data_IF_387408665245
#
_entry.id   IF_387408665245
#
_cell.length_a   1.000
_cell.length_b   1.000
_cell.length_c   1.000
_cell.angle_alpha   90.00
_cell.angle_beta   90.00
_cell.angle_gamma   90.00
#
_symmetry.space_group_name_H-M   'P 1'
#
loop_
_entity.id
_entity.type
_entity.pdbx_description
1 polymer ?
#
# COMPACT_ATOMS: atom_id res chain seq x y z
N UNK A 1 30.42 -14.78 8.73
CA UNK A 1 29.85 -13.27 8.91
C UNK A 1 28.19 -13.21 8.88
N UNK A 2 26.97 -13.50 9.53
CA UNK A 2 27.53 -14.29 10.84
C UNK A 2 26.02 -14.64 11.39
N UNK A 3 25.90 -16.10 11.07
CA UNK A 3 24.83 -17.30 12.19
C UNK A 3 26.33 -17.21 13.13
N UNK A 4 27.10 -16.78 12.98
CA UNK A 4 28.23 -17.03 14.41
C UNK A 4 27.75 -15.74 15.01
N UNK A 5 26.62 -14.76 15.31
CA UNK A 5 25.99 -14.07 16.00
C UNK A 5 24.86 -14.26 16.55
N UNK A 6 24.85 -15.80 16.53
CA UNK A 6 23.70 -16.44 17.03
C UNK A 6 24.01 -17.38 17.91
N UNK A 7 25.18 -18.37 17.27
CA UNK A 7 25.58 -19.71 17.64
C UNK A 7 26.87 -20.05 18.52
N UNK A 8 27.74 -19.09 18.72
CA UNK A 8 29.05 -19.23 18.84
C UNK A 8 29.20 -19.33 20.09
N UNK A 9 28.07 -19.45 21.22
CA UNK A 9 28.35 -19.28 22.80
C UNK A 9 28.13 -20.32 23.98
N UNK A 10 28.19 -21.45 22.82
CA UNK A 10 28.16 -22.44 24.00
C UNK A 10 29.49 -23.10 23.37
N UNK A 11 30.53 -23.28 24.35
CA UNK A 11 32.07 -24.65 24.85
C UNK A 11 32.99 -23.57 25.55
N UNK A 12 32.22 -24.00 26.71
CA UNK A 12 33.37 -24.55 28.07
C UNK A 12 32.07 -24.04 29.16
N UNK A 13 31.41 -25.16 29.94
CA UNK A 13 32.27 -26.06 30.64
C UNK A 13 31.79 -27.40 30.79
N UNK A 14 32.84 -28.65 30.81
CA UNK A 14 32.38 -29.75 30.64
C UNK A 14 31.94 -30.51 31.93
N UNK A 15 30.91 -30.86 32.76
CA UNK A 15 30.85 -31.57 33.94
C UNK A 15 29.17 -31.60 34.38
N UNK A 16 28.43 -32.23 34.39
CA UNK A 16 28.48 -33.72 34.84
C UNK A 16 27.47 -34.44 34.60
N UNK A 17 27.47 -35.47 34.27
CA UNK A 17 26.62 -37.02 34.43
C UNK A 17 25.25 -36.77 35.21
N UNK A 18 23.97 -37.51 34.92
CA UNK A 18 23.05 -37.92 35.80
C UNK A 18 21.97 -38.74 35.07
N UNK A 19 22.17 -39.63 34.03
CA UNK A 19 21.10 -40.85 34.82
C UNK A 19 19.94 -40.70 34.66
N UNK A 20 18.98 -41.39 34.14
CA UNK A 20 17.60 -42.29 34.21
C UNK A 20 16.06 -41.90 34.13
N UNK A 21 15.65 -42.48 33.03
CA UNK A 21 14.60 -43.08 33.23
C UNK A 21 13.66 -42.20 32.85
N UNK A 22 12.63 -42.50 31.40
CA UNK A 22 10.99 -42.92 31.07
C UNK A 22 10.53 -42.03 31.77
N UNK A 23 9.61 -41.05 30.91
CA UNK A 23 8.21 -41.48 30.26
C UNK A 23 8.06 -40.72 29.65
N UNK A 24 7.08 -41.69 28.15
CA UNK A 24 6.48 -41.80 27.07
C UNK A 24 5.40 -40.23 27.42
N UNK A 25 6.11 -39.33 26.85
CA UNK A 25 4.89 -38.23 26.60
C UNK A 25 4.73 -37.87 25.48
N UNK A 26 3.92 -37.79 24.68
CA UNK A 26 3.20 -37.66 23.54
C UNK A 26 3.80 -35.64 23.42
N UNK A 27 4.88 -35.14 23.28
CA UNK A 27 4.57 -34.04 23.25
C UNK A 27 4.90 -33.71 22.09
N UNK A 28 3.99 -32.77 21.55
CA UNK A 28 3.03 -31.81 20.90
C UNK A 28 3.98 -30.45 21.59
N UNK A 29 5.46 -30.62 21.15
CA UNK A 29 6.39 -29.37 21.34
C UNK A 29 5.64 -28.51 20.33
N UNK A 30 5.21 -27.59 20.96
CA UNK A 30 5.44 -26.09 20.19
C UNK A 30 6.89 -25.72 20.06
N UNK A 31 7.44 -26.28 19.17
CA UNK A 31 8.95 -25.60 18.82
C UNK A 31 8.51 -24.19 18.74
N UNK A 32 9.25 -23.31 19.85
CA UNK A 32 9.76 -21.96 20.27
C UNK A 32 11.13 -21.48 19.63
N UNK A 33 11.54 -21.09 18.49
CA UNK A 33 12.11 -19.95 18.61
C UNK A 33 12.55 -18.81 18.53
N UNK A 34 13.21 -18.46 20.02
CA UNK A 34 12.94 -16.73 20.37
C UNK A 34 14.59 -15.74 20.22
N UNK A 35 14.34 -15.23 19.25
CA UNK A 35 15.46 -14.18 19.14
C UNK A 35 14.55 -12.90 19.38
N UNK A 36 15.39 -11.53 19.92
CA UNK A 36 14.86 -10.52 20.71
C UNK A 36 13.61 -9.48 19.79
N UNK A 37 12.33 -10.03 20.00
CA UNK A 37 11.38 -9.74 19.47
C UNK A 37 10.44 -10.26 18.16
N UNK A 38 11.51 -11.64 17.61
CA UNK A 38 10.44 -11.82 16.54
C UNK A 38 10.57 -13.38 17.31
N UNK A 39 9.43 -14.05 16.93
CA UNK A 39 8.60 -15.32 17.32
C UNK A 39 8.15 -16.03 16.13
N UNK A 40 8.41 -17.25 15.63
CA UNK A 40 7.42 -18.18 15.19
C UNK A 40 6.84 -18.95 15.86
N UNK A 41 5.91 -19.97 15.78
CA UNK A 41 5.04 -20.82 16.43
C UNK A 41 4.09 -21.62 14.94
N UNK A 42 3.80 -22.95 15.30
CA UNK A 42 3.07 -23.67 13.90
C UNK A 42 2.63 -25.15 15.15
N UNK A 43 1.71 -25.53 14.58
CA UNK A 43 1.70 -27.07 15.05
C UNK A 43 2.65 -28.10 14.76
N UNK A 44 3.49 -28.10 13.54
CA UNK A 44 4.73 -28.66 13.48
C UNK A 44 5.94 -27.84 12.99
N UNK A 45 7.13 -27.71 13.44
CA UNK A 45 8.16 -27.27 12.43
C UNK A 45 8.86 -28.21 12.63
N UNK A 46 9.79 -28.27 11.11
CA UNK A 46 10.77 -29.24 10.59
C UNK A 46 11.65 -28.27 9.79
N UNK A 47 12.86 -28.63 10.45
CA UNK A 47 14.48 -28.25 9.66
C UNK A 47 14.98 -29.39 9.08
N UNK A 48 14.93 -29.35 7.60
CA UNK A 48 15.25 -30.04 6.40
C UNK A 48 17.07 -29.65 6.13
N UNK A 49 17.72 -30.18 6.53
CA UNK A 49 19.25 -29.54 6.60
C UNK A 49 19.57 -30.12 5.12
N UNK A 50 19.14 -31.45 4.75
CA UNK A 50 19.78 -31.41 3.43
C UNK A 50 19.57 -30.32 2.61
N UNK A 51 18.33 -29.59 2.47
CA UNK A 51 17.73 -29.11 1.66
C UNK A 51 17.48 -27.57 1.91
N UNK A 52 18.22 -27.08 3.17
CA UNK A 52 18.58 -25.70 4.02
C UNK A 52 17.12 -25.43 4.00
N UNK A 53 16.40 -25.90 4.34
CA UNK A 53 15.06 -25.17 4.57
C UNK A 53 14.41 -25.29 5.47
N UNK A 54 13.73 -24.79 6.42
CA UNK A 54 12.58 -24.90 7.44
C UNK A 54 11.03 -24.65 6.91
N UNK A 55 10.12 -25.89 7.86
CA UNK A 55 8.89 -25.66 7.46
C UNK A 55 8.10 -25.62 7.88
N UNK A 56 7.19 -24.77 8.44
CA UNK A 56 6.15 -24.84 9.50
C UNK A 56 4.73 -24.87 9.08
N UNK A 57 4.17 -25.76 9.44
CA UNK A 57 3.03 -26.36 9.11
C UNK A 57 1.65 -26.41 10.04
N UNK A 58 0.41 -25.66 10.27
CA UNK A 58 -0.30 -26.08 10.46
C UNK A 58 -0.78 -24.48 11.78
N UNK A 59 -1.77 -23.71 11.85
CA UNK A 59 -1.54 -22.31 12.50
C UNK A 59 -0.46 -21.61 12.68
N UNK A 60 0.45 -21.25 11.85
CA UNK A 60 2.06 -20.51 11.57
C UNK A 60 1.34 -19.47 12.05
N UNK A 61 1.99 -18.88 13.28
CA UNK A 61 1.81 -17.44 13.93
C UNK A 61 3.92 -16.65 13.77
N UNK A 62 3.66 -15.77 12.92
CA UNK A 62 5.40 -14.97 13.23
C UNK A 62 4.95 -13.72 13.53
N UNK A 63 5.78 -13.17 14.93
CA UNK A 63 5.06 -12.38 15.69
C UNK A 63 6.75 -11.64 15.21
N UNK A 64 6.68 -10.08 14.51
CA UNK A 64 7.45 -9.42 14.71
C UNK A 64 7.32 -7.94 15.39
N UNK A 65 8.15 -7.73 16.45
CA UNK A 65 7.48 -6.70 17.59
C UNK A 65 5.89 -6.41 17.00
N UNK A 66 5.27 -5.45 16.87
CA UNK A 66 3.87 -5.56 16.46
C UNK A 66 2.85 -5.73 15.51
N UNK A 67 3.95 -6.13 14.68
CA UNK A 67 3.64 -6.88 13.61
C UNK A 67 3.18 -8.30 13.84
N UNK A 68 2.09 -9.09 12.90
CA UNK A 68 1.60 -10.11 13.33
C UNK A 68 1.43 -11.12 11.67
N UNK A 69 2.04 -11.80 11.38
CA UNK A 69 1.38 -12.20 10.38
C UNK A 69 1.00 -13.86 10.57
N UNK A 70 0.00 -14.24 10.05
CA UNK A 70 -0.48 -15.56 9.82
C UNK A 70 -0.75 -16.10 8.80
N UNK A 71 -0.66 -17.99 8.54
CA UNK A 71 -0.47 -18.49 7.27
C UNK A 71 -1.12 -20.08 7.80
N UNK A 72 -1.57 -20.75 6.82
CA UNK A 72 -1.84 -21.89 6.95
C UNK A 72 -0.27 -23.18 7.04
N UNK A 73 0.79 -22.34 5.80
CA UNK A 73 1.81 -22.94 5.63
C UNK A 73 2.82 -21.78 5.76
N UNK A 74 4.19 -22.16 6.03
CA UNK A 74 5.05 -21.43 6.26
C UNK A 74 6.49 -22.09 5.65
N UNK A 75 7.08 -21.89 4.55
CA UNK A 75 8.70 -22.63 3.86
C UNK A 75 9.38 -21.39 3.96
N UNK A 76 11.15 -21.17 4.47
CA UNK A 76 11.76 -20.78 4.86
C UNK A 76 12.97 -21.37 4.26
N UNK A 77 13.40 -20.93 2.55
CA UNK A 77 14.73 -21.53 1.98
C UNK A 77 15.57 -20.53 2.69
N UNK A 78 16.87 -21.10 3.19
CA UNK A 78 18.22 -20.36 3.68
C UNK A 78 18.91 -20.34 2.92
N UNK A 79 19.16 -21.13 1.76
CA UNK A 79 19.91 -20.65 0.28
C UNK A 79 20.03 -19.77 -0.02
N UNK A 80 18.54 -19.39 -0.72
CA UNK A 80 18.01 -18.38 -1.17
C UNK A 80 17.30 -16.78 -0.75
N UNK A 81 17.17 -16.96 0.48
CA UNK A 81 16.49 -16.34 1.76
C UNK A 81 15.27 -15.90 1.11
N UNK A 82 14.79 -16.99 0.91
CA UNK A 82 13.40 -16.93 0.18
C UNK A 82 12.29 -17.33 1.17
N UNK A 83 11.42 -16.69 1.48
CA UNK A 83 9.86 -17.02 2.59
C UNK A 83 9.00 -17.19 1.45
N UNK A 84 8.00 -18.58 1.81
CA UNK A 84 6.73 -18.72 1.21
C UNK A 84 5.68 -18.90 2.22
N UNK A 85 4.42 -18.07 2.28
CA UNK A 85 3.44 -18.13 3.53
C UNK A 85 2.52 -18.60 2.25
N UNK A 86 1.55 -19.73 2.55
CA UNK A 86 0.50 -19.75 1.90
C UNK A 86 -0.61 -20.33 2.33
N UNK A 87 -2.13 -20.20 1.89
CA UNK A 87 -3.45 -20.59 2.63
C UNK A 87 -3.66 -19.43 3.96
N UNK A 88 -4.63 -18.50 3.90
CA UNK A 88 -5.29 -17.89 4.59
C UNK A 88 -4.28 -16.68 5.53
N UNK A 89 -3.36 -16.78 4.72
CA UNK A 89 -2.08 -14.85 4.99
C UNK A 89 -3.11 -14.16 5.18
N UNK A 90 -2.63 -14.11 6.72
CA UNK A 90 -2.95 -12.56 6.98
C UNK A 90 -1.95 -11.98 8.04
N UNK A 91 -1.94 -10.17 7.58
CA UNK A 91 -1.03 -9.41 8.06
C UNK A 91 -1.33 -8.51 8.87
N UNK A 92 -1.17 -8.35 10.25
CA UNK A 92 -1.40 -7.19 11.09
C UNK A 92 -0.22 -6.29 10.86
N UNK A 93 -0.47 -4.96 11.03
CA UNK A 93 0.82 -4.02 10.51
C UNK A 93 0.83 -3.05 11.93
N UNK A 94 1.76 -2.38 12.35
CA UNK A 94 2.16 -1.66 13.62
C UNK A 94 0.86 -0.82 13.43
N UNK A 95 0.52 0.12 11.83
CA UNK A 95 -0.19 0.97 11.89
C UNK A 95 -2.34 0.44 11.97
N UNK A 96 -2.22 -0.93 12.20
CA UNK A 96 -3.51 -1.01 12.26
C UNK A 96 -3.89 -1.89 10.91
N UNK A 97 -3.65 -1.90 9.83
CA UNK A 97 -4.29 -2.51 8.90
C UNK A 97 -4.02 -3.53 8.42
N UNK A 98 -4.82 -4.38 8.03
CA UNK A 98 -5.20 -5.96 8.01
C UNK A 98 -5.32 -6.08 6.71
N UNK A 99 -4.33 -6.93 6.16
CA UNK A 99 -4.08 -7.15 4.75
C UNK A 99 -4.28 -8.60 4.96
N UNK A 100 -4.34 -9.40 3.67
CA UNK A 100 -4.99 -10.79 3.53
C UNK A 100 -4.75 -11.22 2.26
N UNK A 101 -3.89 -12.42 2.07
CA UNK A 101 -3.69 -12.77 0.34
C UNK A 101 -3.86 -15.12 0.48
N UNK A 102 -3.62 -14.68 -0.55
CA UNK A 102 -4.00 -16.43 -0.76
C UNK A 102 -2.46 -16.63 -0.48
N UNK A 103 -1.33 -16.30 -1.17
CA UNK A 103 -0.30 -16.57 -1.40
C UNK A 103 0.72 -15.24 -1.10
N UNK A 104 2.18 -15.66 -0.61
CA UNK A 104 2.98 -14.48 -0.13
C UNK A 104 4.16 -14.78 -0.49
N UNK A 105 5.27 -14.41 -1.65
CA UNK A 105 7.06 -15.12 -1.47
C UNK A 105 7.33 -13.82 -1.49
N UNK A 106 8.43 -13.57 -0.65
CA UNK A 106 9.37 -12.81 0.29
C UNK A 106 11.10 -13.46 -0.66
N UNK A 107 11.64 -12.06 -0.86
CA UNK A 107 13.22 -12.37 -0.87
C UNK A 107 13.86 -11.51 -0.59
N UNK A 108 15.21 -11.81 0.04
CA UNK A 108 16.43 -10.35 0.43
C UNK A 108 15.71 -10.06 1.24
N UNK A 109 15.75 -10.08 2.14
CA UNK A 109 14.93 -9.42 3.15
C UNK A 109 13.81 -8.46 3.00
N UNK A 110 13.22 -9.34 2.90
CA UNK A 110 11.56 -8.99 2.25
C UNK A 110 11.11 -7.56 1.34
N UNK A 111 12.75 -7.49 1.15
CA UNK A 111 12.69 -6.40 -0.48
C UNK A 111 12.12 -6.57 -1.64
N UNK A 112 11.82 -7.90 -2.17
CA UNK A 112 11.28 -8.22 -3.58
C UNK A 112 10.46 -9.14 -3.11
N UNK A 113 9.51 -9.16 -3.62
CA UNK A 113 8.43 -10.75 -3.88
C UNK A 113 7.47 -10.28 -4.63
N UNK A 114 6.72 -11.57 -4.63
CA UNK A 114 5.02 -11.48 -5.25
C UNK A 114 4.22 -11.96 -4.47
N UNK A 115 3.06 -10.86 -4.29
CA UNK A 115 1.53 -11.53 -3.66
C UNK A 115 0.23 -11.87 -4.61
N UNK A 116 -0.33 -12.55 -4.21
CA UNK A 116 -1.27 -13.37 -4.91
C UNK A 116 -2.55 -13.23 -4.16
N UNK A 117 -3.43 -12.84 -4.81
CA UNK A 117 -5.08 -12.39 -4.45
C UNK A 117 -5.29 -11.61 -3.46
N UNK A 118 -4.19 -10.46 -3.25
CA UNK A 118 -4.29 -9.65 -2.43
C UNK A 118 -5.42 -8.52 -1.86
N UNK A 119 -5.91 -8.65 -0.84
CA UNK A 119 -6.74 -7.47 -0.19
C UNK A 119 -6.28 -7.14 0.83
N UNK A 120 -6.73 -5.49 1.60
CA UNK A 120 -6.44 -4.83 2.82
C UNK A 120 -7.55 -4.35 3.26
N UNK A 121 -7.73 -4.20 4.22
CA UNK A 121 -8.79 -3.12 5.18
C UNK A 121 -7.68 -2.46 6.14
N UNK A 122 -7.63 -0.62 5.53
CA UNK A 122 -6.51 -0.01 6.32
C UNK A 122 -7.03 1.12 7.32
N UNK A 123 -6.61 1.21 7.99
CA UNK A 123 -6.54 2.28 9.27
C UNK A 123 -7.50 3.17 9.11
N UNK A 124 -7.75 3.48 7.91
CA UNK A 124 -8.80 4.78 7.78
C UNK A 124 -9.85 4.53 6.79
N UNK A 125 -10.06 2.74 7.33
CA UNK A 125 -11.45 2.08 7.26
C UNK A 125 -11.72 2.02 5.39
N UNK A 126 -10.67 2.64 4.38
CA UNK A 126 -10.43 2.25 3.27
C UNK A 126 -10.09 0.85 2.49
N UNK A 127 -10.37 0.32 1.64
CA UNK A 127 -10.14 -1.30 1.06
C UNK A 127 -9.49 -1.27 -0.29
N UNK A 128 -8.53 -2.16 -0.70
CA UNK A 128 -7.64 -2.43 -1.26
C UNK A 128 -7.48 -3.96 -1.64
N UNK A 129 -7.78 -4.00 -2.90
CA UNK A 129 -7.35 -5.09 -3.43
C UNK A 129 -6.32 -5.26 -5.03
N UNK A 130 -6.18 -6.61 -4.97
CA UNK A 130 -4.92 -6.84 -6.24
C UNK A 130 -5.20 -7.81 -6.66
N UNK A 131 -4.92 -8.49 -8.05
CA UNK A 131 -4.34 -9.94 -8.19
C UNK A 131 -3.60 -10.64 -8.03
N UNK A 132 -2.21 -9.42 -8.37
CA UNK A 132 -0.81 -9.90 -7.81
C UNK A 132 -0.23 -8.31 -7.73
N UNK A 133 0.56 -8.60 -6.57
CA UNK A 133 1.31 -7.68 -6.26
C UNK A 133 2.62 -7.82 -6.35
N UNK A 134 3.93 -7.66 -7.38
CA UNK A 134 5.25 -7.65 -7.52
C UNK A 134 5.55 -6.06 -6.30
N UNK A 135 6.00 -6.82 -5.77
CA UNK A 135 7.00 -5.75 -4.38
C UNK A 135 8.38 -5.62 -4.67
N UNK A 136 8.70 -4.49 -4.33
CA UNK A 136 9.66 -3.95 -4.90
C UNK A 136 10.79 -2.48 -3.96
N UNK A 137 10.83 -2.94 -3.02
CA UNK A 137 10.84 -1.72 -1.75
C UNK A 137 12.53 -0.88 -2.13
N UNK A 138 13.35 -1.16 -3.26
CA UNK A 138 14.15 0.00 -3.59
C UNK A 138 13.66 0.73 -5.32
N UNK A 139 13.20 0.08 -6.15
CA UNK A 139 12.71 0.27 -7.78
C UNK A 139 10.95 1.25 -7.58
N UNK A 140 9.85 0.29 -6.38
CA UNK A 140 8.61 0.27 -6.48
C UNK A 140 7.56 -0.89 -6.70
N UNK A 141 6.83 -0.98 -6.37
CA UNK A 141 5.93 -1.92 -6.57
C UNK A 141 4.54 -1.48 -7.80
N UNK A 142 4.40 -3.00 -8.56
CA UNK A 142 3.41 -3.17 -9.78
C UNK A 142 2.34 -3.79 -9.01
N UNK A 143 1.46 -3.72 -9.69
CA UNK A 143 -0.05 -4.07 -9.29
C UNK A 143 -1.13 -4.19 -9.92
N UNK A 144 -1.55 -5.50 -10.49
CA UNK A 144 -2.37 -5.77 -11.48
C UNK A 144 -3.97 -5.97 -10.60
N UNK A 145 -4.94 -5.49 -11.73
CA UNK A 145 -6.20 -5.38 -11.83
C UNK A 145 -6.33 -4.89 -10.01
N UNK A 146 -6.12 -3.94 -9.62
CA UNK A 146 -6.59 -3.04 -8.68
C UNK A 146 -7.83 -2.99 -8.27
N UNK A 147 -8.25 -2.62 -7.08
CA UNK A 147 -9.57 -1.97 -7.08
C UNK A 147 -9.18 -1.26 -5.77
N UNK A 148 -9.92 -0.44 -5.73
CA UNK A 148 -9.89 0.75 -4.47
C UNK A 148 -10.80 1.65 -4.02
N UNK A 149 -11.75 1.33 -2.98
CA UNK A 149 -12.97 1.98 -2.79
C UNK A 149 -12.54 2.51 -1.00
N UNK A 150 -12.88 3.66 -0.60
CA UNK A 150 -13.09 3.90 0.90
C UNK A 150 -14.58 3.48 1.48
N UNK A 151 -15.29 3.28 0.82
CA UNK A 151 -16.95 2.77 1.42
C UNK A 151 -16.71 1.61 1.94
N UNK A 152 -17.42 1.15 2.90
CA UNK A 152 -17.54 0.25 3.76
C UNK A 152 -18.37 -0.77 2.90
N UNK A 153 -18.23 -1.73 2.77
CA UNK A 153 -19.08 -3.22 1.94
C UNK A 153 -20.38 -3.40 2.82
N UNK A 154 -21.24 -3.54 2.60
CA UNK A 154 -22.51 -3.34 3.65
C UNK A 154 -22.87 -5.32 4.30
N UNK A 155 -22.48 -4.93 5.57
CA UNK A 155 -22.80 -6.13 6.35
C UNK A 155 -23.63 -7.05 6.17
N UNK A 156 -24.83 -6.50 5.41
CA UNK A 156 -26.20 -7.67 5.38
C UNK A 156 -26.12 -8.36 4.08
N UNK A 157 -24.96 -7.91 3.06
CA UNK A 157 -25.66 -8.35 1.36
C UNK A 157 -23.75 -8.19 0.92
N UNK A 158 -22.83 -9.02 1.39
CA UNK A 158 -21.65 -8.96 0.77
C UNK A 158 -21.72 -8.77 -0.85
N UNK A 159 -22.12 -9.81 -1.64
CA UNK A 159 -22.37 -9.26 -3.00
C UNK A 159 -22.83 -8.00 -3.32
N UNK A 160 -23.15 -6.84 -2.80
CA UNK A 160 -23.79 -5.84 -2.91
C UNK A 160 -22.01 -5.07 -3.58
N UNK A 161 -22.21 -4.14 -4.45
CA UNK A 161 -20.87 -2.93 -4.64
C UNK A 161 -21.38 -2.41 -3.97
N UNK A 162 -20.22 -1.53 -3.90
CA UNK A 162 -19.61 -0.13 -2.98
C UNK A 162 -20.34 0.63 -3.75
N UNK A 163 -20.86 1.75 -3.15
CA UNK A 163 -21.44 3.18 -3.69
C UNK A 163 -20.54 4.17 -4.82
N UNK A 164 -19.22 3.77 -4.52
CA UNK A 164 -18.45 3.84 -5.48
C UNK A 164 -17.05 2.84 -5.68
N UNK A 165 -16.29 2.77 -6.32
CA UNK A 165 -14.84 2.37 -6.71
C UNK A 165 -14.25 2.53 -8.01
N UNK A 166 -12.66 2.60 -7.43
CA UNK A 166 -11.93 2.97 -8.63
C UNK A 166 -11.15 1.18 -8.79
N UNK A 167 -11.25 0.79 -10.39
CA UNK A 167 -10.79 -0.34 -10.65
C UNK A 167 -9.63 -0.01 -11.66
N UNK A 168 -8.62 -0.34 -11.50
CA UNK A 168 -7.59 -0.27 -12.84
C UNK A 168 -6.64 -1.13 -12.81
N UNK A 169 -6.38 -1.58 -14.34
CA UNK A 169 -5.65 -2.83 -14.96
C UNK A 169 -4.40 -2.65 -14.47
N UNK A 170 -3.80 -1.90 -13.88
CA UNK A 170 -2.07 -1.90 -13.67
C UNK A 170 -2.09 -0.49 -12.90
N UNK A 171 -0.98 -0.36 -11.71
CA UNK A 171 -0.75 0.41 -11.41
C UNK A 171 0.61 -0.03 -10.75
N UNK A 172 1.57 1.09 -11.04
CA UNK A 172 3.06 1.03 -10.48
C UNK A 172 2.91 2.33 -9.74
N UNK A 173 4.47 2.44 -8.69
CA UNK A 173 4.88 3.22 -7.97
C UNK A 173 6.64 3.22 -8.41
N UNK A 174 6.74 3.90 -8.55
CA UNK A 174 8.39 4.70 -9.04
C UNK A 174 8.80 4.96 -7.87
N UNK A 175 9.77 4.73 -7.49
CA UNK A 175 10.28 5.56 -6.20
C UNK A 175 11.38 6.55 -6.62
N UNK A 176 12.18 6.42 -7.87
CA UNK A 176 13.00 7.23 -8.39
C UNK A 176 12.49 8.29 -9.06
N UNK A 177 11.30 8.23 -9.23
CA UNK A 177 10.19 9.40 -9.71
C UNK A 177 9.44 10.02 -9.12
N UNK A 178 9.27 9.27 -8.02
CA UNK A 178 8.08 9.47 -6.72
C UNK A 178 7.31 9.60 -7.22
N UNK A 179 6.26 8.69 -8.16
CA UNK A 179 5.23 8.77 -8.21
C UNK A 179 4.16 7.82 -8.57
N UNK A 180 2.82 7.86 -8.58
CA UNK A 180 2.41 6.35 -8.61
C UNK A 180 1.74 6.22 -9.86
N UNK A 181 1.20 5.73 -10.97
CA UNK A 181 0.57 5.29 -11.98
C UNK A 181 -0.15 4.53 -11.99
N UNK A 182 -1.31 4.92 -12.96
CA UNK A 182 -2.49 3.73 -13.00
C UNK A 182 -3.24 3.80 -14.42
N UNK A 183 -2.98 2.88 -14.69
CA UNK A 183 -3.78 2.52 -16.06
C UNK A 183 -5.05 1.51 -16.54
N UNK A 184 -5.76 2.22 -17.31
CA UNK A 184 -7.07 1.88 -17.19
C UNK A 184 -7.90 1.96 -16.42
N UNK A 185 -8.32 3.13 -15.62
CA UNK A 185 -8.95 3.23 -14.39
C UNK A 185 -10.43 3.75 -14.69
N UNK A 186 -11.46 2.79 -14.44
CA UNK A 186 -12.62 2.76 -13.84
C UNK A 186 -12.80 3.46 -13.27
N UNK A 187 -14.10 4.73 -12.92
CA UNK A 187 -15.22 4.84 -11.91
C UNK A 187 -16.15 4.17 -12.05
N UNK A 188 -16.29 3.27 -10.78
CA UNK A 188 -17.77 2.54 -10.94
C UNK A 188 -18.32 3.06 -9.61
N UNK A 189 -19.70 3.01 -9.47
CA UNK A 189 -20.82 3.17 -8.91
C UNK A 189 -22.05 2.51 -8.63
N UNK A 190 -22.37 2.02 -7.97
CA UNK A 190 -23.39 0.73 -7.62
C UNK A 190 -23.18 -0.56 -8.75
N UNK A 191 -21.66 -0.88 -9.35
CA UNK A 191 -21.34 -1.52 -10.24
C UNK A 191 -21.49 -1.06 -11.60
N UNK A 192 -21.87 0.18 -12.30
CA UNK A 192 -22.30 0.71 -13.14
C UNK A 192 -20.86 1.49 -13.43
N UNK A 193 -20.12 1.05 -14.62
CA UNK A 193 -18.75 2.00 -15.09
C UNK A 193 -19.69 3.42 -15.53
N UNK A 194 -18.77 4.45 -14.91
CA UNK A 194 -19.51 5.85 -15.13
C UNK A 194 -18.27 6.81 -16.01
N UNK A 195 -17.11 6.76 -15.21
CA UNK A 195 -15.71 7.35 -16.07
C UNK A 195 -14.66 6.29 -15.89
N UNK A 196 -14.17 6.31 -17.56
CA UNK A 196 -13.30 5.64 -17.69
C UNK A 196 -11.68 6.80 -18.24
N UNK A 197 -10.47 6.38 -17.38
CA UNK A 197 -9.60 6.88 -18.07
C UNK A 197 -8.19 6.27 -18.31
N UNK A 198 -7.93 6.82 -19.22
CA UNK A 198 -6.53 5.56 -20.00
C UNK A 198 -5.33 5.99 -18.99
N UNK A 199 -5.10 7.24 -18.45
CA UNK A 199 -3.99 7.29 -17.36
C UNK A 199 -4.00 8.24 -15.98
N UNK A 200 -4.05 8.24 -15.14
CA UNK A 200 -4.14 8.70 -14.12
C UNK A 200 -2.61 9.03 -13.15
N UNK A 201 -1.76 9.63 -12.76
CA UNK A 201 -1.05 9.68 -11.76
C UNK A 201 -0.98 10.82 -10.85
N UNK A 202 -0.69 10.34 -9.74
CA UNK A 202 -0.08 11.54 -8.86
C UNK A 202 1.09 11.34 -7.70
N UNK A 203 1.64 12.04 -7.07
CA UNK A 203 3.04 11.93 -6.17
C UNK A 203 3.16 10.77 -5.41
N UNK A 204 4.07 10.28 -4.66
CA UNK A 204 4.64 8.88 -4.19
C UNK A 204 4.00 10.10 -3.16
N UNK A 205 3.31 9.25 -1.28
CA UNK A 205 2.95 9.89 -0.34
C UNK A 205 4.71 10.46 0.50
N UNK A 206 5.86 10.09 -0.30
CA UNK A 206 6.84 10.37 0.46
C UNK A 206 7.57 11.23 0.12
N UNK A 207 6.54 12.29 -1.31
CA UNK A 207 7.18 13.69 -1.91
C UNK A 207 5.95 14.64 -1.73
N UNK A 208 6.34 15.63 -0.75
CA UNK A 208 5.77 16.67 -0.11
C UNK A 208 5.54 17.47 -1.22
N UNK A 209 6.18 17.72 -2.37
CA UNK A 209 5.68 18.76 -3.27
C UNK A 209 5.84 18.38 -4.48
N UNK A 210 4.71 18.29 -5.43
CA UNK A 210 5.40 17.78 -6.95
C UNK A 210 3.90 18.82 -8.17
N UNK A 211 4.44 18.81 -9.06
CA UNK A 211 3.26 19.39 -9.96
C UNK A 211 2.64 18.55 -10.70
N UNK A 212 1.36 19.05 -10.96
CA UNK A 212 0.28 17.97 -10.96
C UNK A 212 -1.09 18.39 -11.33
N UNK A 213 -2.13 17.84 -11.89
CA UNK A 213 -3.62 18.36 -11.51
C UNK A 213 -4.35 18.20 -10.53
N UNK A 214 -4.69 19.01 -9.78
CA UNK A 214 -5.67 18.91 -8.51
C UNK A 214 -6.93 18.34 -8.96
N UNK A 215 -7.45 17.73 -7.71
CA UNK A 215 -8.98 17.36 -7.83
C UNK A 215 -9.86 18.52 -8.44
N UNK A 216 -10.50 18.05 -9.23
CA UNK A 216 -11.16 19.23 -10.05
C UNK A 216 -12.57 19.40 -9.40
N UNK A 217 -13.06 20.72 -9.30
CA UNK A 217 -13.57 21.79 -8.46
C UNK A 217 -15.22 21.80 -9.21
N UNK A 218 -16.13 20.96 -8.48
CA UNK A 218 -17.34 21.22 -9.30
C UNK A 218 -18.58 22.74 -8.94
N UNK A 219 -18.91 23.63 -9.10
CA UNK A 219 -19.56 24.65 -8.82
C UNK A 219 -20.47 24.58 -9.29
N UNK A 220 -22.32 25.18 -8.70
CA UNK A 220 -23.36 25.37 -9.64
C UNK A 220 -23.97 26.33 -8.59
N UNK A 221 -24.06 27.68 -8.98
CA UNK A 221 -24.71 28.99 -8.42
C UNK A 221 -25.71 30.03 -9.90
N UNK A 222 -26.73 30.24 -9.69
CA UNK A 222 -27.51 31.49 -10.16
C UNK A 222 -26.78 32.36 -11.59
N UNK A 223 -25.45 32.54 -11.08
CA UNK A 223 -24.26 33.58 -12.39
C UNK A 223 -24.03 32.65 -13.39
N UNK A 224 -23.31 31.65 -12.82
CA UNK A 224 -22.57 31.00 -13.76
C UNK A 224 -22.93 29.36 -14.43
N UNK A 225 -23.97 29.67 -13.67
CA UNK A 225 -25.03 27.54 -13.94
C UNK A 225 -23.63 26.82 -13.50
N UNK A 226 -24.08 25.68 -13.48
CA UNK A 226 -23.38 24.40 -13.87
C UNK A 226 -21.93 24.57 -13.93
N UNK A 227 -20.50 24.76 -13.38
CA UNK A 227 -18.74 24.81 -13.71
C UNK A 227 -18.76 23.74 -13.21
N UNK A 228 -17.56 23.73 -13.82
CA UNK A 228 -16.19 22.66 -13.57
C UNK A 228 -14.83 22.94 -14.01
N UNK A 229 -14.20 23.45 -12.89
CA UNK A 229 -12.51 24.13 -12.66
C UNK A 229 -11.81 22.61 -13.18
N UNK A 230 -10.87 22.51 -13.34
CA UNK A 230 -9.03 21.96 -13.71
C UNK A 230 -8.23 22.45 -13.27
N UNK A 231 -7.57 22.38 -11.54
CA UNK A 231 -6.97 23.23 -11.35
C UNK A 231 -5.37 22.37 -11.60
N UNK A 232 -4.19 23.38 -12.10
CA UNK A 232 -3.07 22.49 -12.36
C UNK A 232 -1.85 23.04 -11.14
N UNK A 233 -1.40 22.57 -10.84
CA UNK A 233 -0.60 22.93 -9.96
C UNK A 233 0.58 22.87 -10.20
N UNK A 234 2.08 23.90 -10.44
CA UNK A 234 3.47 23.73 -10.79
C UNK A 234 4.30 24.41 -9.91
N UNK A 235 5.21 23.17 -9.76
CA UNK A 235 6.24 24.04 -8.39
C UNK A 235 7.32 24.23 -9.13
N UNK A 236 7.86 26.01 -9.10
CA UNK A 236 8.50 26.87 -9.79
C UNK A 236 10.09 26.66 -8.91
N UNK A 237 10.13 26.85 -8.04
CA UNK A 237 11.12 26.45 -7.14
C UNK A 237 10.71 25.81 -5.54
N UNK A 238 11.86 26.04 -4.28
CA UNK A 238 11.79 25.02 -2.97
C UNK A 238 10.58 26.61 -2.42
N UNK A 239 10.53 27.66 -2.73
CA UNK A 239 9.62 28.37 -1.89
C UNK A 239 8.60 29.30 -2.75
N UNK A 240 8.76 29.17 -4.49
CA UNK A 240 7.70 29.68 -5.09
C UNK A 240 6.84 27.99 -6.09
N UNK A 241 5.34 28.80 -6.11
CA UNK A 241 4.34 27.74 -6.85
C UNK A 241 3.84 28.89 -7.68
N UNK A 242 2.96 27.94 -8.65
CA UNK A 242 1.55 28.59 -9.57
C UNK A 242 0.55 27.71 -9.83
N UNK A 243 -0.35 28.16 -9.40
CA UNK A 243 -1.97 26.89 -10.24
C UNK A 243 -2.43 27.89 -10.77
N UNK A 244 -2.72 27.42 -11.74
CA UNK A 244 -3.79 27.90 -13.10
C UNK A 244 -4.63 26.78 -13.55
N UNK A 245 -5.80 27.34 -12.89
CA UNK A 245 -6.91 26.91 -12.62
C UNK A 245 -7.76 27.43 -14.52
N UNK A 246 -7.80 26.39 -15.47
CA UNK A 246 -8.87 26.79 -16.63
C UNK A 246 -10.53 26.57 -15.82
N UNK A 247 -11.35 27.09 -16.20
CA UNK A 247 -12.81 27.05 -15.75
C UNK A 247 -13.90 26.78 -16.93
N UNK A 248 -15.06 26.32 -17.10
CA UNK A 248 -16.08 25.99 -17.77
C UNK A 248 -17.34 26.53 -17.43
N UNK A 249 -17.85 27.44 -17.60
CA UNK A 249 -19.01 27.67 -17.44
C UNK A 249 -20.17 27.64 -18.08
N UNK A 250 -21.14 26.91 -17.50
CA UNK A 250 -22.67 26.70 -18.14
C UNK A 250 -23.02 27.83 -19.05
N UNK A 251 -23.50 29.33 -18.04
CA UNK A 251 -24.01 30.25 -17.99
C UNK A 251 -23.62 31.70 -18.84
N UNK A 252 -21.92 31.16 -18.80
CA UNK A 252 -21.49 32.42 -19.07
C UNK A 252 -20.07 32.03 -19.67
N UNK A 253 -19.17 32.88 -19.79
CA UNK A 253 -17.76 32.42 -20.70
C UNK A 253 -17.10 32.07 -19.74
N UNK A 254 -15.97 30.68 -20.36
CA UNK A 254 -14.80 30.57 -19.61
C UNK A 254 -13.91 31.15 -19.22
N UNK A 255 -13.66 30.92 -17.88
CA UNK A 255 -12.90 31.88 -16.97
C UNK A 255 -11.19 30.79 -16.65
N UNK A 256 -10.02 31.12 -16.64
CA UNK A 256 -8.74 31.40 -16.53
C UNK A 256 -8.51 31.90 -15.28
N UNK A 257 -7.93 31.14 -14.01
CA UNK A 257 -7.47 32.05 -13.14
C UNK A 257 -5.67 31.43 -13.13
N UNK A 258 -5.05 32.64 -12.00
CA UNK A 258 -3.85 32.13 -11.81
C UNK A 258 -3.68 32.71 -10.39
N UNK A 259 -2.88 31.91 -9.47
CA UNK A 259 -2.59 31.80 -8.15
C UNK A 259 -1.13 31.79 -7.94
N UNK A 260 -0.39 32.79 -7.79
CA UNK A 260 1.42 32.67 -7.23
C UNK A 260 1.22 33.19 -6.34
N UNK A 261 2.28 32.12 -5.69
CA UNK A 261 2.67 32.40 -4.42
C UNK A 261 4.26 31.86 -3.89
N UNK A 262 4.86 32.69 -3.08
CA UNK A 262 6.20 33.03 -3.23
C UNK A 262 6.50 33.42 -1.56
N UNK A 263 7.55 32.71 -1.13
CA UNK A 263 8.10 32.79 0.47
C UNK A 263 9.30 33.10 0.24
N UNK A 264 9.81 34.00 0.82
CA UNK A 264 10.78 34.83 1.29
C UNK A 264 10.99 34.54 3.07
N UNK A 265 12.26 34.99 2.64
CA UNK A 265 13.40 34.41 4.27
C UNK A 265 12.58 35.95 5.55
N UNK A 266 11.87 36.61 5.08
CA UNK A 266 11.38 38.05 5.85
C UNK A 266 10.02 38.13 5.31
N UNK A 267 9.41 37.42 4.60
CA UNK A 267 7.81 37.22 4.96
C UNK A 267 7.25 36.80 2.88
N UNK A 268 5.78 36.67 2.58
CA UNK A 268 5.56 35.81 1.80
C UNK A 268 4.93 36.98 0.65
N UNK A 269 4.72 36.55 -0.44
CA UNK A 269 4.01 37.01 -1.92
C UNK A 269 3.14 36.34 -2.32
N UNK A 270 1.92 36.75 -2.65
CA UNK A 270 0.81 36.26 -2.92
C UNK A 270 -0.23 36.70 -4.16
N UNK A 271 -0.14 36.80 -5.32
CA UNK A 271 -0.62 37.36 -6.14
C UNK A 271 -1.77 36.29 -7.10
N UNK A 272 -3.06 36.90 -7.13
CA UNK A 272 -4.10 36.26 -7.40
C UNK A 272 -4.62 37.08 -8.75
N UNK A 273 -4.86 36.29 -10.09
CA UNK A 273 -5.17 37.14 -11.11
C UNK A 273 -6.28 36.33 -12.10
N UNK A 274 -7.31 36.80 -12.68
CA UNK A 274 -8.40 35.78 -13.38
C UNK A 274 -8.62 36.44 -14.67
N UNK A 275 -9.26 35.98 -15.75
CA UNK A 275 -9.29 36.31 -17.16
C UNK A 275 -10.76 35.61 -17.15
N UNK A 276 -11.44 36.33 -17.76
CA UNK A 276 -13.11 35.97 -18.67
C UNK A 276 -13.46 36.35 -19.28
N UNK A 277 -14.40 36.41 -20.27
CA UNK A 277 -15.13 36.40 -21.35
C UNK A 277 -16.50 37.55 -20.97
N UNK A 278 -16.23 38.99 -21.09
CA UNK A 278 -17.40 39.49 -20.56
C UNK A 278 -18.92 38.84 -21.50
N UNK A 279 -19.58 38.84 -21.18
CA UNK A 279 -20.70 39.31 -21.62
C UNK A 279 -22.25 40.21 -21.49
N UNK A 280 -22.38 41.09 -22.41
CA UNK A 280 -22.77 41.70 -21.73
C UNK A 280 -24.32 41.93 -22.10
N UNK A 281 -25.04 41.22 -21.51
CA UNK A 281 -27.10 41.34 -22.01
C UNK A 281 -27.19 43.12 -21.97
N UNK A 282 -27.45 43.24 -23.27
CA UNK A 282 -28.42 44.57 -23.00
C UNK A 282 -29.73 44.31 -23.08
N UNK A 283 -29.87 44.11 -21.51
CA UNK A 283 -31.38 44.67 -21.55
C UNK A 283 -32.24 46.21 -21.80
#
# INVERSE_FOLDING_TARGET
MNFHNLINLLKFNFLTLFLIYSIFSINSSADILNDEGSFLSANTIEHHEELSMISALGEVEVINADEILRANELTYDLKNDTILAKGNVSLKTKEGDMLYAESMQLQGDLKTGVIKNFSSVLSDGSRLSAAVINRNTEKGDSLEKVVYTKCKICEDNSDEYPIWQLRGLKSKRNIEEGRVEYNHVILDAYGIPILYIPQISHPDPTIKRSSGYLSPIFKNNSILGPTYFQPYYYVLSKSSDVTITPGLTFNEGPIISADYRKLRSKGSVFIKGSLTRGSMKRT
#
